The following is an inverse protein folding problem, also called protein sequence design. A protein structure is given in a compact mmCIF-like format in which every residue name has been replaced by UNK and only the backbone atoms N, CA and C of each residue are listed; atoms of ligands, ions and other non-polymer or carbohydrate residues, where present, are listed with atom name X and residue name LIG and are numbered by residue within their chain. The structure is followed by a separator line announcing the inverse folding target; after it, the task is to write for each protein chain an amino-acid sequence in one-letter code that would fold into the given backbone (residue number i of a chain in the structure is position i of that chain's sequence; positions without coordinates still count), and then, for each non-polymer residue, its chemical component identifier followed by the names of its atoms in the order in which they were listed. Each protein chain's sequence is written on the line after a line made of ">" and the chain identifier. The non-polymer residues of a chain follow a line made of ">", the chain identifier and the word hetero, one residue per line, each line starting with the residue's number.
data_IF_102841440467
#
_entry.id   IF_102841440467
#
_cell.length_a   1.000
_cell.length_b   1.000
_cell.length_c   1.000
_cell.angle_alpha   90.00
_cell.angle_beta   90.00
_cell.angle_gamma   90.00
#
_symmetry.space_group_name_H-M   'P 1'
#
loop_
_entity.id
_entity.type
_entity.pdbx_description
1 polymer ?
#
# COMPACT_ATOMS: atom_id res chain seq x y z
N UNK A 1 -18.85 -0.16 -20.89
CA UNK A 1 -18.93 1.05 -20.10
C UNK A 1 -17.01 1.37 -19.15
N UNK A 2 -16.96 0.20 -18.30
CA UNK A 2 -16.10 0.33 -17.63
C UNK A 2 -14.91 0.47 -18.30
N UNK A 3 -14.73 -0.72 -19.33
CA UNK A 3 -13.61 -1.21 -20.34
C UNK A 3 -13.28 0.07 -20.78
N UNK A 4 -14.25 0.39 -21.35
CA UNK A 4 -13.69 1.94 -22.73
C UNK A 4 -13.50 2.75 -21.81
N UNK A 5 -13.39 2.83 -20.51
CA UNK A 5 -13.20 3.89 -19.70
C UNK A 5 -11.59 3.82 -19.08
N UNK A 6 -11.36 2.72 -18.58
CA UNK A 6 -9.90 2.13 -17.79
C UNK A 6 -9.00 1.67 -18.79
N UNK A 7 -9.43 1.13 -19.99
CA UNK A 7 -8.30 0.70 -21.37
C UNK A 7 -8.19 1.31 -22.36
N UNK A 8 -9.70 1.98 -22.90
CA UNK A 8 -9.40 2.81 -24.33
C UNK A 8 -9.28 4.46 -23.86
N UNK A 9 -9.42 5.30 -22.90
CA UNK A 9 -10.05 6.13 -22.78
C UNK A 9 -8.54 6.71 -21.03
N UNK A 10 -7.90 5.79 -21.18
CA UNK A 10 -7.71 5.83 -19.16
C UNK A 10 -7.05 7.25 -18.80
N UNK A 11 -5.98 7.72 -20.04
CA UNK A 11 -5.42 8.64 -20.02
C UNK A 11 -6.40 10.18 -20.08
N UNK A 12 -8.16 9.76 -20.86
CA UNK A 12 -8.73 10.99 -20.39
C UNK A 12 -9.31 10.81 -18.61
N UNK A 13 -9.54 10.06 -18.15
CA UNK A 13 -10.06 9.71 -17.04
C UNK A 13 -8.91 9.53 -15.85
N UNK A 14 -7.46 9.70 -16.09
CA UNK A 14 -5.95 9.83 -15.40
C UNK A 14 -6.73 10.97 -14.70
N UNK A 15 -6.86 11.03 -13.06
CA UNK A 15 -7.41 12.12 -12.26
C UNK A 15 -6.38 12.55 -11.59
N UNK A 16 -6.62 13.80 -11.81
CA UNK A 16 -5.64 14.60 -10.50
C UNK A 16 -6.11 14.55 -9.30
N UNK A 17 -5.32 14.00 -8.52
CA UNK A 17 -5.57 14.17 -7.07
C UNK A 17 -5.62 15.85 -6.47
N UNK A 18 -6.41 16.39 -5.19
CA UNK A 18 -5.99 17.53 -4.83
C UNK A 18 -4.79 18.01 -4.36
N UNK A 19 -4.53 18.98 -4.33
CA UNK A 19 -3.51 19.54 -3.56
C UNK A 19 -3.15 19.25 -2.07
N UNK A 20 -3.41 18.01 -1.37
CA UNK A 20 -3.45 17.77 -0.01
C UNK A 20 -2.35 17.70 0.84
N UNK A 21 -1.43 17.44 -0.15
CA UNK A 21 0.17 17.04 0.20
C UNK A 21 1.13 17.72 -0.93
N UNK A 22 1.21 18.62 -0.19
CA UNK A 22 2.47 19.61 -0.40
C UNK A 22 3.58 18.60 -1.78
N UNK A 23 3.67 18.78 -2.96
CA UNK A 23 4.34 18.18 -4.24
C UNK A 23 4.34 16.70 -4.11
N UNK A 24 3.37 15.79 -4.81
CA UNK A 24 3.39 15.99 -6.39
C UNK A 24 2.20 15.60 -6.94
N UNK A 25 1.02 15.85 -7.42
CA UNK A 25 0.17 16.11 -8.59
C UNK A 25 1.39 16.55 -10.20
N UNK A 26 1.80 15.34 -10.53
CA UNK A 26 2.14 15.54 -11.83
C UNK A 26 1.06 15.09 -13.08
N UNK A 27 0.59 15.69 -13.78
CA UNK A 27 -0.05 15.61 -14.85
C UNK A 27 0.29 13.96 -15.80
N UNK A 28 -0.74 13.15 -15.57
CA UNK A 28 -0.03 12.08 -16.22
C UNK A 28 0.85 12.19 -17.93
N UNK A 29 2.21 11.75 -17.19
CA UNK A 29 3.33 12.42 -17.25
C UNK A 29 4.51 11.71 -17.54
N UNK A 30 5.61 12.00 -17.92
CA UNK A 30 6.96 11.19 -17.41
C UNK A 30 7.93 10.85 -16.56
N UNK A 31 7.31 11.77 -15.62
CA UNK A 31 7.88 11.97 -14.11
C UNK A 31 7.11 11.03 -13.12
N UNK A 32 5.31 10.77 -13.18
CA UNK A 32 4.43 9.45 -12.82
C UNK A 32 5.08 8.57 -13.37
N UNK A 33 5.04 7.93 -15.22
CA UNK A 33 5.08 6.73 -15.45
C UNK A 33 6.39 6.58 -14.43
N UNK A 34 7.30 7.48 -14.47
CA UNK A 34 8.66 6.85 -14.37
C UNK A 34 8.28 6.34 -12.48
N UNK A 35 8.06 7.07 -11.70
CA UNK A 35 7.52 6.70 -10.29
C UNK A 35 6.97 5.70 -10.46
N UNK A 36 5.91 5.56 -10.86
CA UNK A 36 5.08 3.79 -11.30
C UNK A 36 6.06 2.79 -11.84
N UNK A 37 6.97 2.86 -12.75
CA UNK A 37 7.22 1.87 -12.98
C UNK A 37 8.74 1.37 -12.13
N UNK A 38 8.91 2.64 -11.29
CA UNK A 38 10.05 2.30 -10.22
C UNK A 38 9.39 1.40 -8.67
N UNK A 39 8.15 2.49 -8.33
CA UNK A 39 7.70 1.72 -7.51
C UNK A 39 7.12 0.15 -7.88
N UNK A 40 6.39 -0.08 -9.03
CA UNK A 40 6.35 -1.53 -9.38
C UNK A 40 7.93 -2.66 -9.70
N UNK A 41 8.83 -2.29 -9.82
CA UNK A 41 10.16 -2.73 -10.16
C UNK A 41 10.44 -3.08 -8.65
N UNK A 42 10.45 -2.13 -7.58
CA UNK A 42 11.20 -2.52 -6.45
C UNK A 42 9.92 -2.60 -5.21
N UNK A 43 8.96 -1.97 -5.63
CA UNK A 43 8.06 -2.34 -3.69
C UNK A 43 6.99 -3.39 -4.61
N UNK A 44 6.46 -3.67 -5.68
CA UNK A 44 5.45 -4.52 -6.04
C UNK A 44 6.12 -5.56 -7.08
N UNK A 45 7.15 -5.90 -7.47
CA UNK A 45 7.93 -6.81 -7.76
C UNK A 45 7.27 -8.07 -7.13
N UNK A 46 7.22 -8.84 -7.88
CA UNK A 46 6.81 -10.31 -7.62
C UNK A 46 8.47 -11.28 -7.14
N UNK A 47 9.41 -10.54 -7.63
CA UNK A 47 10.76 -11.26 -7.10
C UNK A 47 11.54 -10.37 -5.67
N UNK A 48 10.42 -9.91 -4.72
CA UNK A 48 10.68 -9.86 -3.27
C UNK A 48 10.14 -10.52 -2.67
N UNK A 49 10.94 -12.20 -2.18
CA UNK A 49 11.27 -12.71 -1.32
C UNK A 49 10.63 -12.23 0.30
N UNK A 50 11.97 -11.13 -0.15
CA UNK A 50 11.79 -10.14 1.34
C UNK A 50 10.01 -9.12 1.55
N UNK A 51 9.45 -9.45 0.64
CA UNK A 51 7.95 -8.95 1.02
C UNK A 51 7.63 -9.94 1.72
N UNK A 52 7.59 -11.40 1.33
CA UNK A 52 6.96 -12.58 2.11
C UNK A 52 7.33 -12.20 3.69
N UNK A 53 8.40 -12.26 3.95
CA UNK A 53 8.70 -11.93 5.36
C UNK A 53 8.29 -11.06 6.09
N UNK A 54 8.40 -9.85 5.51
CA UNK A 54 7.82 -8.69 6.01
C UNK A 54 5.87 -8.93 6.15
N UNK A 55 5.38 -9.68 5.48
CA UNK A 55 4.19 -9.86 5.77
C UNK A 55 3.97 -10.80 6.47
N UNK A 56 4.68 -12.28 6.94
CA UNK A 56 4.90 -12.82 7.97
C UNK A 56 5.07 -12.36 9.08
N UNK A 57 6.24 -11.90 9.49
CA UNK A 57 6.09 -11.02 10.64
C UNK A 57 5.33 -10.21 10.76
N UNK A 58 4.57 -9.17 9.79
CA UNK A 58 3.33 -7.83 11.01
C UNK A 58 2.08 -8.95 11.04
N UNK A 59 1.55 -9.82 10.17
CA UNK A 59 0.44 -10.85 10.53
C UNK A 59 1.03 -11.40 11.83
N UNK A 60 2.08 -11.93 12.05
CA UNK A 60 2.51 -12.56 13.57
C UNK A 60 1.98 -11.64 14.63
N UNK A 61 2.74 -10.55 14.20
CA UNK A 61 2.79 -9.89 14.94
C UNK A 61 0.72 -9.14 15.36
N UNK A 62 0.18 -9.30 14.36
CA UNK A 62 -1.71 -8.90 13.95
C UNK A 62 -2.23 -9.89 15.33
N UNK A 63 -1.75 -11.34 14.71
CA UNK A 63 -1.89 -12.14 15.51
C UNK A 63 -1.84 -12.89 17.11
N UNK A 64 -0.81 -12.48 17.32
CA UNK A 64 -0.29 -12.22 19.01
C UNK A 64 -0.82 -11.28 19.88
N UNK A 65 -1.42 -9.82 19.62
CA UNK A 65 -1.77 -8.99 19.54
C UNK A 65 -3.80 -9.32 19.73
N UNK A 66 -4.20 -9.91 18.93
CA UNK A 66 -5.52 -9.67 18.99
C UNK A 66 -5.63 -11.97 19.99
N UNK A 67 -4.66 -12.30 19.92
CA UNK A 67 -4.72 -13.43 20.66
C UNK A 67 -4.77 -13.00 22.33
N UNK A 68 -3.62 -12.14 22.70
CA UNK A 68 -3.54 -11.72 24.26
C UNK A 68 -4.67 -10.70 24.41
N UNK A 69 -5.39 -10.31 23.70
CA UNK A 69 -6.74 -8.96 23.74
C UNK A 69 -7.37 -10.21 23.58
N UNK A 70 -8.26 -11.12 23.42
CA UNK A 70 -8.90 -12.64 23.47
C UNK A 70 -8.68 -13.22 25.29
N UNK A 71 -7.65 -13.54 25.27
CA UNK A 71 -6.99 -13.66 26.97
C UNK A 71 -7.47 -13.06 27.76
N UNK A 72 -7.53 -11.37 27.61
CA UNK A 72 -7.68 -10.44 28.49
C UNK A 72 -9.44 -10.30 28.46
N UNK A 73 -9.95 -10.70 27.92
CA UNK A 73 -11.27 -10.87 27.09
C UNK A 73 -11.76 -9.16 26.89
N UNK A 74 -10.78 -8.31 26.02
CA UNK A 74 -10.70 -6.95 25.80
C UNK A 74 -11.64 -6.79 24.67
N UNK A 75 -11.65 -5.52 24.03
CA UNK A 75 -12.73 -5.22 22.90
C UNK A 75 -11.59 -4.67 22.15
N UNK A 76 -11.53 -5.66 21.01
CA UNK A 76 -10.40 -4.73 19.89
C UNK A 76 -11.44 -4.04 18.56
N UNK A 77 -11.11 -3.19 18.54
CA UNK A 77 -11.40 -2.60 17.18
C UNK A 77 -10.69 -3.32 15.83
N UNK A 78 -11.30 -4.43 15.12
CA UNK A 78 -10.03 -5.09 14.28
C UNK A 78 -10.33 -4.07 13.35
N UNK A 79 -11.06 -2.83 12.69
CA UNK A 79 -10.53 -1.92 11.89
C UNK A 79 -9.17 -1.04 11.81
N UNK A 80 -9.43 -0.62 13.30
CA UNK A 80 -7.69 -0.18 13.39
C UNK A 80 -6.77 -0.69 13.33
N UNK A 81 -7.03 -1.93 13.63
CA UNK A 81 -6.09 -2.84 13.56
C UNK A 81 -5.29 -3.35 12.54
N UNK A 82 -6.35 -3.86 11.63
CA UNK A 82 -6.12 -3.93 10.19
C UNK A 82 -5.38 -2.65 9.33
N UNK A 83 -5.90 -1.64 9.84
CA UNK A 83 -5.21 -0.81 9.53
C UNK A 83 -3.98 -0.38 9.40
N UNK A 84 -3.47 -0.51 11.27
CA UNK A 84 -2.24 -0.36 11.67
C UNK A 84 -1.71 -1.68 10.81
N UNK A 85 -1.67 -2.76 10.77
CA UNK A 85 -1.21 -4.04 9.87
C UNK A 85 -0.63 -3.67 8.66
N UNK A 86 -1.73 -2.88 7.64
CA UNK A 86 -1.76 -2.38 6.55
C UNK A 86 -0.55 -0.99 6.24
N UNK A 87 -0.41 0.15 7.54
CA UNK A 87 0.63 0.91 7.56
C UNK A 87 1.82 0.65 7.58
N UNK A 88 1.86 -0.43 8.86
CA UNK A 88 3.26 -1.06 9.24
C UNK A 88 3.97 -1.95 7.78
N UNK A 89 3.20 -2.65 6.94
CA UNK A 89 3.20 -3.40 5.68
C UNK A 89 4.06 -2.81 4.57
N UNK A 90 3.13 -1.26 4.78
CA UNK A 90 3.93 -0.87 3.59
C UNK A 90 4.93 0.16 3.74
N UNK A 91 5.02 1.10 4.52
CA UNK A 91 5.64 1.73 5.13
C UNK A 91 7.52 0.60 5.54
N UNK A 92 7.57 -0.52 6.19
CA UNK A 92 8.43 -1.38 6.14
C UNK A 92 9.15 -2.06 4.71
N UNK A 93 8.34 -2.12 4.03
CA UNK A 93 8.35 -1.93 2.67
C UNK A 93 9.09 -0.72 1.76
N UNK A 94 8.49 0.37 1.79
CA UNK A 94 8.84 1.64 1.55
C UNK A 94 10.04 2.45 2.26
N UNK A 95 10.49 2.51 3.43
CA UNK A 95 11.64 2.40 4.21
C UNK A 95 12.43 1.73 4.06
N UNK A 96 12.55 0.45 3.79
CA UNK A 96 13.62 -0.51 3.85
C UNK A 96 14.59 0.06 2.09
N UNK A 97 13.95 0.45 1.42
CA UNK A 97 14.44 1.06 0.01
C UNK A 97 15.06 2.47 0.03
N UNK A 98 14.99 2.87 0.66
CA UNK A 98 16.18 4.49 0.98
C UNK A 98 16.68 4.01 1.87
#
# INVERSE_FOLDING_TARGET
>A
MATEIFKTHDLTFAVELPETWDSLPTPYGDYWRFMKKLCMTELVSPKQERSHAIRHAEVAKFLRKMLGSATRKEMVDVGAELMRLTNNSICRHALKFI
#
